data_IF_906912071199
#
_entry.id   IF_906912071199
#
_cell.length_a   1.000
_cell.length_b   1.000
_cell.length_c   1.000
_cell.angle_alpha   90.00
_cell.angle_beta   90.00
_cell.angle_gamma   90.00
#
_symmetry.space_group_name_H-M   'P 1'
#
loop_
_entity.id
_entity.type
_entity.pdbx_description
1 polymer ?
#
# COMPACT_ATOMS: atom_id res chain seq x y z
N UNK A 1 -6.64 22.42 3.05
CA UNK A 1 -6.13 22.23 2.46
C UNK A 1 -4.89 21.64 3.17
N UNK A 2 -4.44 21.03 2.69
CA UNK A 2 -2.96 20.65 3.30
C UNK A 2 -1.99 20.62 3.15
N UNK A 3 -1.66 20.58 4.16
CA UNK A 3 -0.23 21.41 4.15
C UNK A 3 0.40 20.73 3.77
N UNK A 4 1.57 21.03 3.50
CA UNK A 4 2.50 20.48 2.75
C UNK A 4 2.78 19.73 3.75
N UNK A 5 3.39 19.15 3.63
CA UNK A 5 4.40 17.91 4.03
C UNK A 5 5.48 18.34 4.29
N UNK A 6 5.85 19.43 4.45
CA UNK A 6 7.21 20.48 4.39
C UNK A 6 7.78 20.06 5.54
N UNK A 7 6.95 19.56 6.65
CA UNK A 7 7.60 19.26 8.27
C UNK A 7 7.89 18.13 7.99
N UNK A 8 7.81 16.81 7.31
CA UNK A 8 8.41 15.35 7.10
C UNK A 8 9.88 15.34 7.33
N UNK A 9 10.31 14.76 8.45
CA UNK A 9 11.32 14.80 8.68
C UNK A 9 12.14 13.39 8.70
N UNK A 10 11.17 12.62 8.39
CA UNK A 10 11.46 10.91 8.52
C UNK A 10 12.31 10.99 7.03
N UNK A 11 13.31 9.81 7.02
CA UNK A 11 14.55 10.17 5.84
C UNK A 11 13.29 9.43 4.41
N UNK A 12 13.84 9.53 3.26
CA UNK A 12 13.22 8.67 2.21
C UNK A 12 13.10 7.16 2.45
N UNK A 13 14.19 6.50 2.62
CA UNK A 13 13.97 5.45 3.26
C UNK A 13 13.17 4.85 3.98
N UNK A 14 12.79 6.02 4.80
CA UNK A 14 11.90 5.55 5.99
C UNK A 14 10.35 5.99 5.73
N UNK A 15 10.68 6.95 4.83
CA UNK A 15 8.90 7.21 3.84
C UNK A 15 8.42 6.27 2.96
N UNK A 16 10.07 5.29 2.75
CA UNK A 16 9.15 4.53 1.46
C UNK A 16 8.67 3.39 2.22
N UNK A 17 9.46 3.04 3.55
CA UNK A 17 9.20 1.77 4.25
C UNK A 17 7.68 2.17 5.06
N UNK A 18 7.75 3.20 5.37
CA UNK A 18 6.07 4.01 5.86
C UNK A 18 5.43 3.44 4.76
N UNK A 19 5.33 3.75 3.32
CA UNK A 19 4.18 3.85 2.49
C UNK A 19 4.35 2.21 1.90
N UNK A 20 5.23 1.59 2.00
CA UNK A 20 4.76 0.02 1.93
C UNK A 20 3.93 -0.70 2.82
N UNK A 21 4.50 -0.16 4.23
CA UNK A 21 3.36 -0.86 4.78
C UNK A 21 2.18 -0.66 5.21
N UNK A 22 1.61 0.43 4.38
CA UNK A 22 1.17 1.11 4.83
C UNK A 22 -0.30 0.30 3.16
N UNK A 23 0.64 0.51 2.14
CA UNK A 23 0.36 -0.41 1.37
C UNK A 23 -0.20 -1.63 1.67
N UNK A 24 0.85 -2.56 2.21
CA UNK A 24 0.51 -3.90 2.95
C UNK A 24 -1.09 -3.88 3.81
N UNK A 25 -1.15 -2.85 4.91
CA UNK A 25 -2.52 -2.80 5.63
C UNK A 25 -3.11 -2.64 4.65
N UNK A 26 -3.07 -1.81 3.42
CA UNK A 26 -4.69 -1.20 2.90
C UNK A 26 -4.71 -2.51 1.96
N UNK A 27 -4.13 -3.54 1.32
CA UNK A 27 -4.27 -4.64 0.80
C UNK A 27 -4.82 -5.88 1.70
N UNK A 28 -4.95 -5.71 3.03
CA UNK A 28 -5.33 -6.81 4.06
C UNK A 28 -6.92 -6.27 4.25
N UNK A 29 -7.27 -5.27 4.15
CA UNK A 29 -8.21 -4.56 4.46
C UNK A 29 -9.18 -4.39 2.95
N UNK A 30 -8.29 -4.30 1.71
CA UNK A 30 -9.46 -4.86 0.57
C UNK A 30 -9.70 -6.02 0.75
N UNK A 31 -8.98 -7.07 0.83
CA UNK A 31 -9.25 -8.46 1.10
C UNK A 31 -9.61 -9.09 1.91
N UNK A 32 -10.14 -8.37 2.95
CA UNK A 32 -11.49 -8.73 3.65
C UNK A 32 -12.51 -7.88 3.27
N UNK A 33 -12.81 -6.81 2.80
CA UNK A 33 -13.61 -6.51 2.02
C UNK A 33 -14.26 -7.18 1.04
N UNK A 34 -13.43 -7.65 0.12
CA UNK A 34 -13.58 -9.21 -0.86
C UNK A 34 -13.99 -10.06 -0.26
N UNK A 35 -13.56 -10.57 0.91
CA UNK A 35 -14.20 -11.91 1.31
C UNK A 35 -15.83 -11.56 2.04
N UNK A 36 -16.42 -10.09 2.06
CA UNK A 36 -17.17 -10.50 2.59
C UNK A 36 -18.25 -9.91 1.61
N UNK A 37 -17.74 -9.93 0.33
CA UNK A 37 -19.15 -9.53 -0.87
C UNK A 37 -20.10 -10.61 -1.04
N UNK A 38 -21.15 -10.33 -1.17
CA UNK A 38 -22.33 -11.83 -1.58
C UNK A 38 -21.88 -12.29 -2.46
N UNK A 39 -22.66 -13.25 -2.90
CA UNK A 39 -21.96 -13.97 -3.90
C UNK A 39 -22.45 -13.56 -5.25
N UNK A 40 -23.57 -12.68 -4.95
CA UNK A 40 -24.11 -12.31 -6.39
C UNK A 40 -23.09 -11.59 -6.97
N UNK A 41 -22.22 -10.59 -6.06
CA UNK A 41 -21.65 -9.58 -6.72
C UNK A 41 -19.90 -10.25 -6.76
N UNK A 42 -19.96 -11.54 -6.88
CA UNK A 42 -18.64 -11.71 -7.17
C UNK A 42 -18.14 -11.65 -8.43
N UNK A 43 -18.80 -11.53 -9.49
CA UNK A 43 -17.96 -11.39 -10.29
C UNK A 43 -18.44 -9.65 -10.90
N UNK A 44 -18.84 -9.17 -9.91
CA UNK A 44 -18.98 -7.52 -10.32
C UNK A 44 -17.58 -7.00 -10.77
N UNK A 45 -17.66 -5.52 -11.08
CA UNK A 45 -16.82 -4.69 -11.49
C UNK A 45 -15.68 -4.34 -10.36
N UNK A 46 -16.63 -4.33 -8.87
CA UNK A 46 -15.77 -3.98 -7.70
C UNK A 46 -15.24 -5.27 -7.41
N UNK A 47 -15.73 -6.71 -7.43
CA UNK A 47 -15.00 -7.36 -6.96
C UNK A 47 -13.75 -7.95 -8.17
N UNK A 48 -13.67 -7.64 -9.40
CA UNK A 48 -12.63 -7.58 -9.81
C UNK A 48 -11.57 -6.33 -9.68
N UNK A 49 -11.94 -5.43 -9.34
CA UNK A 49 -10.70 -4.77 -9.08
C UNK A 49 -10.38 -4.72 -7.73
N UNK A 50 -11.34 -5.17 -6.74
CA UNK A 50 -10.87 -5.53 -5.36
C UNK A 50 -9.78 -6.67 -5.96
N UNK A 51 -9.65 -7.81 -6.72
CA UNK A 51 -9.10 -8.81 -6.64
C UNK A 51 -7.50 -8.31 -7.37
N UNK A 52 -7.73 -6.96 -8.50
CA UNK A 52 -6.34 -6.72 -8.92
C UNK A 52 -5.85 -6.17 -7.63
N UNK A 53 -6.18 -5.79 -6.94
CA UNK A 53 -5.22 -5.55 -5.57
C UNK A 53 -4.93 -6.12 -4.62
N UNK A 54 -5.56 -7.34 -4.89
CA UNK A 54 -5.39 -8.39 -3.82
C UNK A 54 -4.23 -9.45 -4.34
N UNK A 55 -4.27 -9.99 -5.47
CA UNK A 55 -3.00 -10.07 -6.58
C UNK A 55 -1.50 -9.28 -6.45
N UNK A 56 -1.60 -8.05 -6.07
CA UNK A 56 -0.57 -7.09 -6.35
C UNK A 56 0.19 -8.10 -5.22
N UNK A 57 1.46 -8.30 -5.98
CA UNK A 57 3.07 -8.87 -4.66
C UNK A 57 3.55 -8.24 -4.44
N UNK A 58 2.85 -7.05 -3.01
CA UNK A 58 3.49 -5.95 -2.60
C UNK A 58 4.43 -6.19 -1.50
N UNK A 59 4.80 -7.74 -1.05
CA UNK A 59 5.92 -8.36 -0.64
C UNK A 59 7.04 -8.20 -1.50
N UNK A 60 6.95 -7.60 -2.45
CA UNK A 60 8.38 -7.74 -3.45
C UNK A 60 8.32 -6.09 -3.16
N UNK A 61 7.90 -5.32 -3.06
CA UNK A 61 8.10 -4.22 -2.04
C UNK A 61 9.02 -3.85 -0.91
N UNK A 62 7.99 -4.75 -0.17
CA UNK A 62 8.95 -4.84 1.46
C UNK A 62 10.63 -5.68 1.12
N UNK A 63 10.37 -6.21 0.51
CA UNK A 63 11.78 -6.96 0.39
C UNK A 63 13.11 -5.62 -0.45
N UNK A 64 12.07 -4.37 -1.16
CA UNK A 64 13.50 -3.22 -1.69
C UNK A 64 14.27 -2.35 -0.26
N UNK A 65 15.62 -2.47 -0.48
CA UNK A 65 15.96 -1.78 0.59
C UNK A 65 16.52 -0.43 -0.30
N UNK A 66 16.17 1.12 -0.40
CA UNK A 66 16.15 2.33 -0.56
C UNK A 66 17.73 2.47 -0.02
N UNK A 67 18.69 2.91 -0.86
CA UNK A 67 19.54 3.53 -0.68
C UNK A 67 19.49 4.42 0.55
N UNK A 68 20.71 4.78 0.77
CA UNK A 68 20.58 5.96 2.19
C UNK A 68 21.37 7.27 1.41
N UNK A 69 20.69 8.10 1.55
CA UNK A 69 21.60 9.14 1.26
C UNK A 69 22.04 9.90 2.31
N UNK A 70 22.99 10.22 1.56
CA UNK A 70 24.32 10.66 1.88
C UNK A 70 24.04 12.07 2.64
N UNK A 71 24.08 12.42 4.21
CA UNK A 71 24.05 13.60 4.37
C UNK A 71 22.42 13.71 4.94
N UNK A 72 21.67 13.35 3.73
CA UNK A 72 20.15 13.64 4.23
C UNK A 72 19.28 12.35 3.45
N UNK A 73 18.75 12.17 4.07
CA UNK A 73 18.26 11.19 3.61
C UNK A 73 17.01 11.65 4.87
#
# INVERSE_FOLDING_TARGET
MRRRAAADRRSRAQRWRDAVAELLALQAEYAAWFDTLPESLRDSATAEALQEIIDLDLDNLAEIRPPRGFGRD
#
